data_IF_077091934041
#
_entry.id   IF_077091934041
#
_cell.length_a   1.000
_cell.length_b   1.000
_cell.length_c   1.000
_cell.angle_alpha   90.00
_cell.angle_beta   90.00
_cell.angle_gamma   90.00
#
_symmetry.space_group_name_H-M   'P 1'
#
loop_
_entity.id
_entity.type
_entity.pdbx_description
1 polymer ?
#
# COMPACT_ATOMS: atom_id res chain seq x y z
N UNK A 1 -0.46 5.19 -7.98
CA UNK A 1 -1.51 4.00 -8.53
C UNK A 1 -0.99 2.65 -7.93
N UNK A 2 -1.52 1.67 -6.84
CA UNK A 2 -1.37 0.19 -7.18
C UNK A 2 -2.52 -0.10 -7.18
N UNK A 3 -2.19 -1.25 -7.71
CA UNK A 3 -3.28 -2.26 -8.05
C UNK A 3 -3.26 -3.85 -7.60
N UNK A 4 -3.92 -4.42 -6.35
CA UNK A 4 -3.95 -5.68 -6.05
C UNK A 4 -5.14 -6.23 -6.13
N UNK A 5 -5.00 -7.76 -6.22
CA UNK A 5 -5.96 -8.25 -5.80
C UNK A 5 -6.87 -8.04 -4.33
N UNK A 6 -8.16 -8.38 -3.99
CA UNK A 6 -8.65 -8.19 -2.95
C UNK A 6 -8.25 -9.42 -1.76
N UNK A 7 -7.61 -8.84 -0.84
CA UNK A 7 -6.86 -9.77 0.26
C UNK A 7 -7.06 -9.56 1.57
N UNK A 8 -7.95 -10.03 2.50
CA UNK A 8 -7.95 -9.32 3.88
C UNK A 8 -7.16 -8.93 4.60
N UNK A 9 -5.81 -9.01 4.47
CA UNK A 9 -4.55 -8.36 4.72
C UNK A 9 -4.31 -7.47 4.21
N UNK A 10 -4.66 -7.05 3.05
CA UNK A 10 -4.60 -5.37 2.40
C UNK A 10 -5.88 -4.70 3.01
N UNK A 11 -6.65 -5.19 3.72
CA UNK A 11 -8.07 -4.31 4.12
C UNK A 11 -7.90 -3.08 4.49
N UNK A 12 -6.93 -2.39 5.62
CA UNK A 12 -6.85 -1.53 6.28
C UNK A 12 -5.98 -0.09 5.31
N UNK A 13 -5.34 -0.56 4.17
CA UNK A 13 -5.08 -0.18 2.75
C UNK A 13 -5.77 0.25 1.47
N UNK A 14 -7.40 -0.65 1.39
CA UNK A 14 -7.71 -0.42 0.31
C UNK A 14 -8.74 0.90 -0.21
N UNK A 15 -8.45 2.13 0.77
CA UNK A 15 -8.80 3.28 0.21
C UNK A 15 -7.41 3.84 -0.05
N UNK A 16 -6.13 3.24 -0.51
CA UNK A 16 -5.48 3.73 -1.01
C UNK A 16 -4.84 2.82 -2.20
N UNK A 17 -5.08 1.85 -2.68
CA UNK A 17 -5.25 0.58 -3.97
C UNK A 17 -6.35 0.98 -4.61
N UNK A 18 -6.01 0.09 -5.65
CA UNK A 18 -7.24 -0.06 -6.54
C UNK A 18 -7.44 -2.00 -6.15
N UNK A 19 -8.27 -2.57 -5.54
CA UNK A 19 -8.83 -3.85 -5.08
C UNK A 19 -9.40 -4.48 -6.47
N UNK A 20 -9.14 -5.50 -6.76
CA UNK A 20 -9.82 -6.11 -7.77
C UNK A 20 -10.22 -7.40 -7.23
N UNK A 21 -11.62 -8.25 -7.54
CA UNK A 21 -11.86 -9.55 -7.08
C UNK A 21 -11.83 -10.36 -8.27
N UNK A 22 -11.82 -9.50 -9.85
CA UNK A 22 -12.03 -10.72 -11.13
C UNK A 22 -10.87 -10.37 -11.96
N UNK A 23 -10.41 -10.74 -12.63
CA UNK A 23 -9.59 -10.76 -13.98
C UNK A 23 -9.74 -9.70 -14.80
N UNK A 24 -11.45 -9.21 -14.60
CA UNK A 24 -12.02 -8.35 -15.84
C UNK A 24 -11.57 -7.09 -14.58
N UNK A 25 -12.00 -6.76 -13.84
CA UNK A 25 -11.75 -5.62 -12.69
C UNK A 25 -10.32 -5.36 -12.63
N UNK A 26 -9.32 -6.05 -12.79
CA UNK A 26 -7.92 -5.84 -12.74
C UNK A 26 -7.26 -5.26 -13.57
N UNK A 27 -7.54 -5.47 -14.71
CA UNK A 27 -7.68 -4.88 -16.28
C UNK A 27 -8.17 -3.40 -16.10
N UNK A 28 -9.02 -3.59 -16.12
CA UNK A 28 -9.81 -1.64 -15.56
C UNK A 28 -8.85 -1.18 -14.54
N UNK A 29 -8.49 -1.69 -13.75
CA UNK A 29 -8.08 -0.95 -12.29
C UNK A 29 -6.74 -0.42 -12.79
N UNK A 30 -6.18 -1.55 -13.49
CA UNK A 30 -4.72 -1.11 -14.28
C UNK A 30 -4.64 0.09 -15.17
N UNK A 31 -5.76 -0.04 -16.01
CA UNK A 31 -6.03 1.16 -17.09
C UNK A 31 -6.00 2.77 -16.67
N UNK A 32 -6.86 2.52 -15.21
CA UNK A 32 -7.00 4.08 -14.38
C UNK A 32 -5.45 3.91 -13.96
N UNK A 33 -5.08 2.97 -13.28
CA UNK A 33 -3.71 3.26 -12.50
C UNK A 33 -2.49 3.39 -13.23
N UNK A 34 -2.68 3.56 -14.51
CA UNK A 34 -1.76 3.57 -15.70
C UNK A 34 -1.97 5.56 -16.10
N UNK A 35 -3.07 5.36 -15.61
CA UNK A 35 -3.16 6.95 -16.45
C UNK A 35 -3.33 8.31 -14.97
N UNK A 36 -3.51 7.82 -14.01
CA UNK A 36 -3.23 8.45 -13.22
C UNK A 36 -2.05 9.00 -12.97
N UNK A 37 -2.44 10.83 -12.35
CA UNK A 37 -1.17 11.67 -12.64
C UNK A 37 -1.56 12.22 -11.62
N UNK A 38 -1.95 11.87 -10.49
CA UNK A 38 -2.51 12.75 -8.97
C UNK A 38 -1.13 11.86 -8.35
N UNK A 39 -0.31 13.37 -7.83
CA UNK A 39 0.94 13.54 -7.01
C UNK A 39 0.68 13.86 -5.66
N UNK A 40 -0.72 14.01 -5.44
CA UNK A 40 -1.07 13.91 -4.35
C UNK A 40 -1.76 12.78 -3.74
N UNK A 41 -2.16 12.15 -4.45
CA UNK A 41 -2.63 10.79 -4.33
C UNK A 41 -1.04 9.84 -3.66
N UNK A 42 0.01 10.37 -4.58
CA UNK A 42 0.98 9.22 -4.68
C UNK A 42 1.82 9.96 -3.03
N UNK A 43 1.71 10.93 -2.65
CA UNK A 43 2.12 11.67 -1.35
C UNK A 43 1.64 10.68 -0.51
N UNK A 44 0.11 10.92 -0.05
CA UNK A 44 -0.43 10.56 0.46
C UNK A 44 -0.28 8.65 0.79
N UNK A 45 0.19 8.33 -0.14
CA UNK A 45 0.25 6.76 -0.09
C UNK A 45 1.50 6.00 0.82
N UNK A 46 2.38 6.72 0.34
CA UNK A 46 3.81 7.26 1.06
C UNK A 46 3.91 7.24 2.60
N UNK A 47 3.23 8.62 3.06
CA UNK A 47 3.03 8.87 4.43
C UNK A 47 1.88 7.42 5.04
N UNK A 48 1.09 6.77 4.18
CA UNK A 48 0.55 6.27 4.85
C UNK A 48 1.14 4.64 5.25
N UNK A 49 2.19 4.64 4.79
CA UNK A 49 3.40 3.81 5.09
C UNK A 49 4.49 3.61 5.65
N UNK A 50 4.33 5.02 5.83
CA UNK A 50 6.39 5.50 6.23
C UNK A 50 6.61 4.90 7.63
N UNK A 51 5.95 4.86 8.80
CA UNK A 51 6.06 3.87 9.62
C UNK A 51 5.75 2.28 9.98
N UNK A 52 6.16 1.90 8.82
CA UNK A 52 5.52 0.48 8.54
C UNK A 52 6.82 0.24 7.44
N UNK A 53 7.61 0.54 7.69
CA UNK A 53 9.43 0.49 6.45
C UNK A 53 9.89 -0.65 7.09
N UNK A 54 10.65 -1.31 6.62
CA UNK A 54 11.64 -2.67 7.55
C UNK A 54 12.52 -2.12 8.89
N UNK A 55 13.18 -0.96 8.26
CA UNK A 55 13.59 -0.58 9.08
C UNK A 55 12.90 0.07 10.51
N UNK A 56 11.63 0.77 10.20
CA UNK A 56 11.42 1.18 11.37
C UNK A 56 10.68 0.29 11.92
N UNK A 57 10.06 -0.86 11.52
CA UNK A 57 9.78 -2.00 12.19
C UNK A 57 10.89 -2.66 13.01
N UNK A 58 11.79 -3.17 11.97
CA UNK A 58 13.56 -3.62 12.86
C UNK A 58 13.48 -2.59 14.33
N UNK A 59 13.51 -1.43 14.17
CA UNK A 59 13.74 -0.54 15.17
C UNK A 59 12.98 -0.96 15.85
N UNK A 60 11.59 -0.87 16.02
CA UNK A 60 10.45 -0.94 17.19
C UNK A 60 11.10 -2.30 17.72
N UNK A 61 11.21 -3.42 16.81
CA UNK A 61 11.25 -4.86 17.03
C UNK A 61 12.98 -4.73 18.60
N UNK A 62 13.88 -4.41 17.61
CA UNK A 62 14.90 -4.10 18.88
C UNK A 62 14.57 -3.06 19.93
N UNK A 63 13.62 -2.01 19.81
CA UNK A 63 13.62 -1.17 21.15
C UNK A 63 12.82 -2.55 22.33
N UNK A 64 11.97 -3.49 21.89
CA UNK A 64 11.38 -4.40 22.86
C UNK A 64 12.42 -5.29 23.44
N UNK A 65 13.17 -5.92 22.52
CA UNK A 65 13.75 -6.87 22.79
C UNK A 65 15.37 -6.61 23.57
N UNK A 66 15.55 -5.83 23.63
CA UNK A 66 16.87 -4.62 24.48
C UNK A 66 17.95 -4.98 23.63
N UNK A 67 18.08 -5.37 22.01
CA UNK A 67 19.30 -5.30 21.36
C UNK A 67 19.26 -3.90 20.34
N UNK A 68 20.15 -2.93 20.74
CA UNK A 68 20.43 -1.83 19.74
C UNK A 68 21.89 -2.41 19.27
#
# INVERSE_FOLDING_TARGET
PVVTMRFPELRPFEHLVYPASTHGEFLASLDLALAERDTEARITRRTAVADSSWDEVARKAGMILGVW
#
